data_IF_220430364966
#
_entry.id   IF_220430364966
#
_cell.length_a   1.000
_cell.length_b   1.000
_cell.length_c   1.000
_cell.angle_alpha   90.00
_cell.angle_beta   90.00
_cell.angle_gamma   90.00
#
_symmetry.space_group_name_H-M   'P 1'
#
loop_
_entity.id
_entity.type
_entity.pdbx_description
1 polymer ?
#
# COMPACT_ATOMS: atom_id res chain seq x y z
N UNK A 1 -6.91 2.33 -1.25
CA UNK A 1 -5.95 3.47 -0.36
C UNK A 1 -7.29 4.23 -0.16
N UNK A 2 -6.96 4.98 0.89
CA UNK A 2 -7.98 5.91 1.51
C UNK A 2 -7.47 7.40 0.36
N UNK A 3 -8.44 8.02 -0.53
CA UNK A 3 -8.70 9.59 -0.78
C UNK A 3 -9.46 10.57 0.12
N UNK A 4 -9.56 11.61 -0.25
CA UNK A 4 -10.48 12.25 -0.08
C UNK A 4 -11.76 12.63 -0.03
N UNK A 5 -12.34 11.96 -1.06
CA UNK A 5 -13.33 11.46 -1.03
C UNK A 5 -13.86 10.48 -0.41
N UNK A 6 -13.12 9.24 -0.66
CA UNK A 6 -13.17 8.23 0.09
C UNK A 6 -14.10 8.38 1.97
N UNK A 7 -13.00 9.47 2.55
CA UNK A 7 -12.93 9.33 3.73
C UNK A 7 -14.21 10.32 4.09
N UNK A 8 -14.18 11.23 3.74
CA UNK A 8 -15.75 12.25 3.71
C UNK A 8 -16.89 11.52 3.36
N UNK A 9 -16.84 10.76 2.33
CA UNK A 9 -18.00 9.36 2.33
C UNK A 9 -18.48 8.72 3.25
N UNK A 10 -17.19 8.29 3.85
CA UNK A 10 -17.72 7.58 5.16
C UNK A 10 -17.59 8.61 6.59
N UNK A 11 -17.16 9.87 6.58
CA UNK A 11 -17.81 10.39 7.63
C UNK A 11 -19.41 10.72 7.61
N UNK A 12 -19.38 11.19 6.29
CA UNK A 12 -21.09 11.63 6.12
C UNK A 12 -21.92 10.53 6.55
N UNK A 13 -21.74 9.26 5.95
CA UNK A 13 -22.37 7.73 6.09
C UNK A 13 -22.19 7.79 7.50
N UNK A 14 -21.71 7.86 8.38
CA UNK A 14 -21.43 7.50 10.01
C UNK A 14 -22.38 9.06 10.76
N UNK A 15 -22.56 9.83 10.15
CA UNK A 15 -23.02 10.92 10.82
C UNK A 15 -24.76 10.81 10.40
N UNK A 16 -24.91 10.72 9.17
CA UNK A 16 -26.24 10.23 9.26
C UNK A 16 -26.94 8.66 9.51
N UNK A 17 -25.68 7.18 9.87
CA UNK A 17 -26.35 6.14 10.83
C UNK A 17 -26.58 6.46 12.48
N UNK A 18 -25.87 7.53 12.38
CA UNK A 18 -25.87 7.54 14.48
C UNK A 18 -26.66 9.06 13.90
N UNK A 19 -27.10 9.70 13.22
CA UNK A 19 -27.82 10.99 13.84
C UNK A 19 -26.97 12.34 14.85
N UNK A 20 -25.46 12.34 14.10
CA UNK A 20 -24.81 12.62 15.24
C UNK A 20 -23.92 13.94 14.12
N UNK A 21 -24.00 15.59 14.31
CA UNK A 21 -23.20 16.46 13.15
C UNK A 21 -22.03 16.13 13.86
N UNK A 22 -21.40 15.85 14.98
CA UNK A 22 -19.66 15.17 15.35
C UNK A 22 -18.95 14.96 14.02
N UNK A 23 -17.85 14.72 14.01
CA UNK A 23 -17.03 14.05 13.03
C UNK A 23 -17.28 12.49 12.96
N UNK A 24 -17.17 11.93 12.01
CA UNK A 24 -17.91 10.77 11.62
C UNK A 24 -18.73 9.95 12.46
N UNK A 25 -19.90 10.71 12.83
CA UNK A 25 -21.23 10.45 13.73
C UNK A 25 -20.89 10.42 14.98
N UNK A 26 -19.55 10.98 15.56
CA UNK A 26 -18.99 10.81 16.84
C UNK A 26 -18.41 9.48 16.91
N UNK A 27 -17.84 8.64 16.22
CA UNK A 27 -17.07 7.50 16.34
C UNK A 27 -15.78 7.71 16.29
N UNK A 28 -14.94 7.00 17.55
CA UNK A 28 -13.45 6.86 17.50
C UNK A 28 -13.04 5.97 16.39
N UNK A 29 -12.41 6.97 15.52
CA UNK A 29 -11.64 6.59 13.93
C UNK A 29 -10.18 6.21 14.74
N UNK A 30 -9.79 4.79 14.19
CA UNK A 30 -8.40 4.61 14.08
C UNK A 30 -8.30 4.06 12.66
N UNK A 31 -6.83 4.96 12.56
CA UNK A 31 -6.39 5.13 10.91
C UNK A 31 -5.15 4.20 11.14
N UNK A 32 -5.36 3.05 10.29
CA UNK A 32 -4.00 1.93 10.49
C UNK A 32 -3.53 1.62 8.40
N UNK A 33 -2.01 1.97 8.63
CA UNK A 33 -1.52 2.35 7.29
C UNK A 33 0.08 2.34 6.93
N UNK A 34 0.31 2.59 5.55
CA UNK A 34 1.96 2.79 5.18
C UNK A 34 1.85 3.90 4.44
N UNK A 35 2.34 5.09 4.65
CA UNK A 35 2.30 6.07 3.46
C UNK A 35 3.31 5.84 2.43
N UNK A 36 4.46 5.32 2.11
CA UNK A 36 4.83 4.53 1.31
C UNK A 36 3.90 3.62 0.14
N UNK A 37 2.99 3.57 0.55
CA UNK A 37 1.85 2.59 -0.59
C UNK A 37 1.75 3.57 -1.77
N UNK A 38 1.15 2.96 -2.48
CA UNK A 38 1.00 4.02 -3.94
C UNK A 38 0.02 5.23 -3.59
N UNK A 39 -0.55 5.79 -4.78
CA UNK A 39 -1.59 7.13 -4.13
C UNK A 39 -3.03 6.09 -4.48
N UNK A 40 -4.05 6.30 -3.90
CA UNK A 40 -5.24 6.09 -4.13
C UNK A 40 -5.36 6.53 -5.64
N UNK A 41 -5.83 5.51 -6.61
CA UNK A 41 -6.95 5.42 -7.89
C UNK A 41 -7.80 6.42 -8.21
N UNK A 42 -7.26 8.08 -9.30
CA UNK A 42 -8.30 8.34 -9.21
C UNK A 42 -8.93 9.71 -8.03
N UNK A 43 -7.98 9.19 -6.90
CA UNK A 43 -8.51 10.40 -6.02
C UNK A 43 -7.48 10.64 -5.39
N UNK A 44 -7.78 12.19 -4.68
CA UNK A 44 -6.38 13.03 -4.35
C UNK A 44 -6.00 12.46 -2.06
N UNK A 45 -5.09 12.54 -2.72
CA UNK A 45 -4.46 11.67 -1.64
C UNK A 45 -4.50 12.57 -0.07
N UNK A 46 -4.73 11.91 0.85
CA UNK A 46 -5.14 12.75 2.12
C UNK A 46 -3.89 14.12 2.53
N UNK A 47 -2.86 13.18 2.46
CA UNK A 47 -1.48 13.92 2.59
C UNK A 47 -1.25 15.18 1.43
N UNK A 48 -1.89 15.54 0.83
CA UNK A 48 -1.57 16.28 -0.74
C UNK A 48 -1.61 17.31 0.05
N UNK A 49 -1.28 18.91 -1.44
CA UNK A 49 -1.20 19.86 -0.39
C UNK A 49 -2.66 20.58 -0.71
N UNK A 50 -2.94 21.83 0.09
CA UNK A 50 -4.54 21.98 -0.33
C UNK A 50 -4.47 22.80 -1.19
N UNK A 51 -5.54 22.63 -2.14
CA UNK A 51 -5.63 23.77 -3.71
C UNK A 51 -6.34 24.67 -2.77
N UNK A 52 -6.13 25.81 -2.63
CA UNK A 52 -6.77 27.01 -2.39
C UNK A 52 -6.84 27.69 -3.17
N UNK A 53 -6.79 27.55 -5.06
CA UNK A 53 -7.24 28.01 -6.13
C UNK A 53 -8.45 28.24 -6.58
N UNK A 54 -9.46 29.38 -6.55
CA UNK A 54 -10.97 29.74 -6.33
C UNK A 54 -11.51 28.89 -7.38
N UNK A 55 -11.22 28.48 -8.43
CA UNK A 55 -11.13 28.09 -10.04
C UNK A 55 -11.64 26.74 -9.44
N UNK A 56 -10.36 25.80 -8.86
CA UNK A 56 -10.06 24.52 -8.45
C UNK A 56 -11.19 24.36 -7.56
N UNK A 57 -11.00 24.54 -6.54
CA UNK A 57 -11.96 25.30 -5.10
C UNK A 57 -13.24 24.51 -5.40
N UNK A 58 -13.98 26.12 -6.08
CA UNK A 58 -15.40 25.90 -5.77
C UNK A 58 -16.42 25.00 -6.76
N UNK A 59 -15.72 23.79 -7.57
CA UNK A 59 -16.19 22.80 -7.69
C UNK A 59 -16.66 21.64 -6.83
N UNK A 60 -17.60 20.70 -7.36
CA UNK A 60 -18.21 20.10 -6.31
C UNK A 60 -17.05 18.86 -5.79
N UNK A 61 -16.09 18.35 -6.58
CA UNK A 61 -14.87 17.40 -6.66
C UNK A 61 -13.63 18.37 -6.03
N UNK A 62 -13.79 19.93 -5.72
CA UNK A 62 -12.64 20.39 -5.35
C UNK A 62 -13.01 20.16 -3.79
N UNK A 63 -14.42 20.70 -3.11
CA UNK A 63 -15.12 20.85 -2.38
C UNK A 63 -15.19 19.47 -1.37
N UNK A 64 -15.33 18.77 -2.21
CA UNK A 64 -15.09 17.31 -1.02
C UNK A 64 -13.96 16.62 -1.07
N UNK A 65 -12.89 17.06 -1.76
CA UNK A 65 -11.45 17.13 -1.63
C UNK A 65 -10.72 17.80 -0.32
N UNK A 66 -11.87 19.37 -0.14
CA UNK A 66 -11.24 20.10 0.92
C UNK A 66 -11.77 19.61 2.33
N UNK A 67 -12.85 18.97 2.39
CA UNK A 67 -13.77 18.51 3.23
C UNK A 67 -13.16 17.18 3.81
N UNK A 68 -12.65 16.76 2.80
CA UNK A 68 -12.34 15.24 2.95
C UNK A 68 -10.74 15.25 3.53
N UNK A 69 -9.84 16.48 3.37
CA UNK A 69 -8.41 16.91 3.93
C UNK A 69 -8.87 17.56 5.17
N UNK A 70 -10.31 18.43 5.43
CA UNK A 70 -10.30 18.59 6.98
C UNK A 70 -10.19 17.85 7.67
N UNK A 71 -10.75 16.55 7.09
CA UNK A 71 -11.44 15.26 8.31
C UNK A 71 -10.10 14.66 8.68
N UNK A 72 -8.79 14.59 7.14
CA UNK A 72 -7.66 13.88 7.93
C UNK A 72 -6.91 15.08 8.87
N UNK A 73 -6.78 16.19 9.05
CA UNK A 73 -6.44 17.23 9.48
C UNK A 73 -6.96 17.24 10.97
N UNK A 74 -8.15 16.55 11.55
CA UNK A 74 -8.86 16.66 12.61
C UNK A 74 -7.72 15.60 13.15
N UNK A 75 -7.47 14.78 12.90
CA UNK A 75 -6.12 13.27 13.68
C UNK A 75 -5.24 13.94 14.25
N UNK A 76 -5.37 13.92 15.57
CA UNK A 76 -4.28 14.57 16.97
C UNK A 76 -3.48 13.68 17.06
N UNK A 77 -3.59 12.06 16.85
CA UNK A 77 -2.72 11.21 17.54
C UNK A 77 -2.20 10.91 16.65
N UNK A 78 -0.84 10.82 16.10
CA UNK A 78 -0.13 9.57 15.50
C UNK A 78 1.29 8.95 16.22
N UNK A 79 0.82 7.67 15.95
CA UNK A 79 1.74 6.62 16.30
C UNK A 79 2.52 5.88 15.33
N UNK A 80 3.73 5.75 15.17
CA UNK A 80 4.74 5.46 14.33
C UNK A 80 5.59 4.25 15.19
N UNK A 81 5.38 3.44 14.16
CA UNK A 81 5.81 1.85 14.88
C UNK A 81 7.33 1.53 13.89
N UNK A 82 8.26 1.13 14.65
CA UNK A 82 9.73 1.27 14.31
C UNK A 82 10.34 0.09 13.72
N UNK A 83 9.29 -1.02 14.34
CA UNK A 83 9.93 -2.56 13.96
C UNK A 83 9.27 -3.40 13.09
N UNK A 84 9.78 -3.64 12.52
CA UNK A 84 9.25 -4.74 11.16
C UNK A 84 9.66 -6.24 12.24
N UNK A 85 8.42 -7.00 12.25
CA UNK A 85 8.20 -7.81 12.94
C UNK A 85 8.02 -9.15 11.39
N UNK A 86 7.79 -9.14 10.76
CA UNK A 86 7.76 -9.72 9.29
C UNK A 86 8.83 -10.51 8.82
N UNK A 87 9.96 -10.27 9.32
CA UNK A 87 11.00 -10.64 8.44
C UNK A 87 11.43 -11.75 10.04
N UNK A 88 11.79 -13.31 9.84
CA UNK A 88 11.68 -13.83 11.31
C UNK A 88 13.22 -13.32 11.84
N UNK A 89 13.12 -12.47 12.23
CA UNK A 89 14.48 -12.79 13.26
C UNK A 89 13.98 -14.47 14.29
N UNK A 90 15.21 -15.27 14.35
CA UNK A 90 15.06 -16.21 15.67
C UNK A 90 14.52 -15.62 17.00
N UNK A 91 13.56 -16.19 17.37
CA UNK A 91 13.02 -16.07 18.24
C UNK A 91 13.16 -16.91 19.26
N UNK A 92 13.70 -17.15 20.31
CA UNK A 92 14.10 -18.01 21.66
C UNK A 92 12.40 -18.19 21.97
N UNK A 93 11.72 -19.50 22.05
CA UNK A 93 11.17 -19.52 22.17
C UNK A 93 10.10 -19.65 23.78
N UNK A 94 11.48 -19.72 24.47
CA UNK A 94 11.34 -19.73 26.22
C UNK A 94 12.10 -18.76 26.52
N UNK A 95 12.47 -18.01 26.23
CA UNK A 95 13.55 -16.52 26.56
C UNK A 95 12.54 -15.46 26.25
N UNK A 96 11.86 -15.70 25.49
CA UNK A 96 11.57 -14.56 24.49
C UNK A 96 12.50 -13.11 23.49
N UNK A 97 13.94 -13.98 23.85
CA UNK A 97 15.03 -13.02 23.37
C UNK A 97 14.87 -13.08 21.50
N UNK A 98 15.34 -12.13 21.25
CA UNK A 98 15.82 -12.04 19.77
C UNK A 98 16.41 -12.14 19.38
N UNK A 99 17.20 -13.34 18.48
CA UNK A 99 18.61 -13.37 18.25
C UNK A 99 18.84 -12.74 16.96
N UNK A 100 19.66 -11.79 16.80
CA UNK A 100 20.24 -11.44 16.02
C UNK A 100 20.32 -11.95 14.35
N UNK A 101 19.50 -11.48 13.65
CA UNK A 101 19.92 -12.57 12.32
C UNK A 101 20.45 -11.57 11.24
N UNK A 102 21.50 -11.02 11.09
CA UNK A 102 22.24 -10.39 10.11
C UNK A 102 21.76 -10.58 9.10
N UNK A 103 21.34 -11.49 8.15
CA UNK A 103 20.63 -11.36 7.07
C UNK A 103 19.65 -11.13 6.76
N UNK A 104 18.49 -11.35 7.91
CA UNK A 104 17.21 -10.57 7.50
C UNK A 104 17.09 -9.13 7.96
N UNK A 105 18.63 -8.48 8.75
CA UNK A 105 18.40 -7.17 8.65
C UNK A 105 19.31 -6.98 7.73
N UNK A 106 20.10 -6.95 6.86
CA UNK A 106 20.66 -6.39 5.79
C UNK A 106 18.84 -6.73 4.68
N UNK A 107 18.35 -7.50 4.55
CA UNK A 107 17.37 -7.56 3.81
C UNK A 107 16.38 -6.48 4.56
N UNK A 108 15.79 -6.46 5.73
CA UNK A 108 15.30 -5.28 6.15
C UNK A 108 15.48 -3.84 5.12
N UNK A 109 16.70 -3.84 5.73
CA UNK A 109 17.72 -2.35 5.45
C UNK A 109 17.64 -1.87 3.61
N UNK A 110 17.79 -3.15 2.97
CA UNK A 110 17.71 -3.16 1.59
C UNK A 110 16.15 -2.70 1.02
N UNK A 111 14.77 -3.52 1.57
CA UNK A 111 13.46 -2.79 1.64
C UNK A 111 13.18 -1.77 2.18
N UNK A 112 13.75 -1.03 2.84
CA UNK A 112 13.77 0.17 3.87
C UNK A 112 14.31 1.72 2.34
N UNK A 113 15.42 0.77 1.65
CA UNK A 113 15.82 2.03 0.41
C UNK A 113 15.12 1.71 -0.37
N UNK A 114 14.48 0.34 -0.79
CA UNK A 114 14.00 0.40 -1.70
C UNK A 114 12.60 0.95 -2.23
N UNK A 115 12.07 1.03 -0.87
CA UNK A 115 11.08 1.64 -0.84
C UNK A 115 11.27 3.14 -0.87
N UNK A 116 12.44 4.12 -0.46
CA UNK A 116 12.40 5.44 -0.64
C UNK A 116 13.24 5.80 -1.90
N UNK A 117 13.18 4.42 -2.98
CA UNK A 117 14.32 5.00 -4.45
C UNK A 117 15.58 5.04 -4.20
N UNK A 118 16.36 4.39 -2.93
CA UNK A 118 17.48 5.17 -2.74
C UNK A 118 18.28 3.12 -2.61
N UNK A 119 18.39 2.31 -3.35
CA UNK A 119 18.77 1.20 -3.68
C UNK A 119 20.40 1.27 -4.08
N UNK A 120 20.99 0.71 -3.23
CA UNK A 120 22.81 0.42 -3.77
C UNK A 120 22.51 -0.49 -4.72
N UNK A 121 24.02 -0.50 -4.96
CA UNK A 121 24.63 -1.91 -6.17
C UNK A 121 24.48 -2.88 -5.47
N UNK A 122 24.95 -2.67 -4.29
CA UNK A 122 24.99 -4.10 -3.51
C UNK A 122 23.65 -4.91 -3.06
N UNK A 123 22.60 -3.47 -3.39
CA UNK A 123 20.88 -4.48 -3.08
C UNK A 123 20.36 -5.04 -4.82
N UNK A 124 21.11 -4.53 -5.63
CA UNK A 124 20.85 -4.46 -7.08
C UNK A 124 21.25 -6.14 -7.31
N UNK A 125 22.68 -6.43 -6.82
CA UNK A 125 23.09 -8.25 -6.69
C UNK A 125 22.67 -8.47 -6.13
N UNK A 126 22.08 -8.50 -4.91
CA UNK A 126 21.35 -9.32 -3.48
C UNK A 126 20.33 -9.10 -4.63
N UNK A 127 19.21 -8.74 -5.27
CA UNK A 127 18.00 -8.98 -5.77
C UNK A 127 18.41 -9.56 -7.28
N UNK A 128 19.48 -9.12 -7.69
CA UNK A 128 19.60 -10.25 -8.68
C UNK A 128 19.89 -11.81 -8.57
N UNK A 129 21.01 -12.31 -7.62
CA UNK A 129 21.28 -13.68 -7.34
C UNK A 129 20.14 -14.09 -6.86
N UNK A 130 19.01 -14.14 -6.46
CA UNK A 130 17.81 -14.70 -6.55
C UNK A 130 16.73 -15.00 -7.54
N UNK A 131 16.15 -15.99 -7.72
CA UNK A 131 15.15 -16.33 -8.57
C UNK A 131 13.80 -15.76 -8.04
N UNK A 132 13.63 -14.42 -8.24
CA UNK A 132 12.36 -13.57 -8.09
C UNK A 132 11.43 -13.26 -9.02
N UNK A 133 10.50 -13.21 -8.37
CA UNK A 133 9.12 -12.61 -9.23
C UNK A 133 9.54 -11.45 -10.10
N UNK A 134 9.41 -11.17 -11.59
CA UNK A 134 9.72 -10.25 -11.97
C UNK A 134 8.51 -9.16 -11.90
N UNK A 135 8.62 -8.04 -11.71
CA UNK A 135 7.53 -6.69 -11.38
C UNK A 135 7.48 -5.82 -12.23
N UNK A 136 6.83 -5.64 -13.17
CA UNK A 136 6.44 -4.64 -14.19
C UNK A 136 5.24 -4.16 -14.08
N UNK A 137 5.48 -2.70 -14.57
CA UNK A 137 4.40 -1.63 -14.16
C UNK A 137 2.99 -1.80 -14.92
N UNK A 138 2.61 -2.41 -15.84
CA UNK A 138 1.76 -2.92 -17.03
C UNK A 138 1.10 -4.12 -16.43
N UNK A 139 -0.39 -4.65 -16.55
CA UNK A 139 -0.87 -5.51 -16.19
C UNK A 139 -0.36 -6.62 -18.01
N UNK A 140 -0.83 -6.02 -18.91
CA UNK A 140 -0.70 -6.48 -19.95
C UNK A 140 0.96 -7.06 -20.27
N UNK A 141 1.92 -6.34 -19.99
CA UNK A 141 3.13 -7.02 -19.96
C UNK A 141 3.39 -7.97 -18.45
N UNK A 142 2.99 -8.26 -17.72
CA UNK A 142 2.73 -9.42 -17.00
C UNK A 142 1.98 -10.22 -17.55
N UNK A 143 1.07 -10.37 -17.85
CA UNK A 143 0.11 -11.30 -18.70
C UNK A 143 1.26 -12.25 -19.72
N UNK A 144 1.56 -11.30 -20.79
CA UNK A 144 2.43 -11.47 -21.38
C UNK A 144 3.85 -12.82 -20.80
N UNK A 145 4.40 -11.41 -20.05
CA UNK A 145 5.66 -12.67 -19.08
C UNK A 145 4.74 -14.02 -19.01
N UNK A 146 3.95 -14.25 -17.84
CA UNK A 146 3.85 -15.27 -17.24
C UNK A 146 3.18 -16.29 -18.53
N UNK A 147 1.91 -15.72 -19.00
CA UNK A 147 1.47 -16.77 -20.74
C UNK A 147 3.28 -17.30 -21.04
N UNK A 148 4.23 -16.63 -21.85
CA UNK A 148 5.69 -17.09 -21.80
C UNK A 148 5.94 -18.33 -21.05
N UNK A 149 6.46 -17.63 -19.71
CA UNK A 149 6.96 -18.66 -18.59
C UNK A 149 5.83 -19.79 -18.23
N UNK A 150 4.34 -20.32 -18.89
CA UNK A 150 3.40 -20.65 -18.23
C UNK A 150 3.65 -22.03 -19.73
N UNK A 151 3.68 -21.55 -21.08
CA UNK A 151 4.05 -22.24 -21.80
C UNK A 151 5.47 -23.25 -22.23
N UNK A 152 6.35 -22.11 -21.73
CA UNK A 152 7.87 -22.82 -21.33
C UNK A 152 7.76 -24.01 -20.51
N UNK A 153 7.25 -23.90 -19.00
CA UNK A 153 7.17 -24.65 -18.33
C UNK A 153 6.10 -25.91 -18.91
N UNK A 154 5.22 -25.92 -19.50
CA UNK A 154 4.42 -26.96 -20.28
C UNK A 154 5.44 -27.79 -20.79
N UNK A 155 5.74 -26.96 -21.83
CA UNK A 155 6.93 -27.68 -22.60
C UNK A 155 8.17 -28.72 -21.95
N UNK A 156 8.64 -27.97 -20.73
CA UNK A 156 9.62 -28.81 -20.07
C UNK A 156 9.08 -29.66 -19.51
N UNK A 157 7.68 -30.10 -18.82
CA UNK A 157 6.91 -30.46 -18.28
C UNK A 157 6.71 -32.09 -18.95
N UNK A 158 6.50 -31.61 -19.97
CA UNK A 158 5.45 -32.73 -20.80
C UNK A 158 3.78 -32.13 -21.08
N UNK A 159 3.27 -31.69 -19.81
CA UNK A 159 2.17 -31.89 -19.92
C UNK A 159 1.32 -30.55 -20.66
N UNK A 160 -0.02 -30.27 -20.96
CA UNK A 160 -0.28 -29.39 -21.82
C UNK A 160 -1.24 -28.17 -20.92
N UNK A 161 -0.65 -26.93 -21.40
CA UNK A 161 -1.07 -26.30 -21.28
C UNK A 161 -2.93 -25.67 -21.10
N UNK A 162 -3.72 -25.19 -20.39
CA UNK A 162 -5.15 -25.41 -20.40
C UNK A 162 -5.31 -24.01 -19.34
N UNK A 163 -6.06 -22.80 -20.27
CA UNK A 163 -6.58 -21.96 -19.83
C UNK A 163 -8.41 -21.99 -19.54
N UNK A 164 -9.03 -21.63 -18.03
CA UNK A 164 -9.99 -21.04 -17.76
C UNK A 164 -10.20 -19.92 -17.56
N UNK A 165 -11.38 -19.67 -18.11
CA UNK A 165 -11.89 -18.45 -18.37
C UNK A 165 -13.26 -18.88 -17.13
N UNK A 166 -13.63 -18.03 -16.30
CA UNK A 166 -14.85 -17.36 -15.71
C UNK A 166 -15.78 -16.49 -16.54
N UNK A 167 -17.46 -16.86 -16.78
CA UNK A 167 -18.00 -16.40 -17.42
C UNK A 167 -18.99 -15.86 -16.28
N UNK A 168 -19.23 -14.48 -16.57
CA UNK A 168 -19.77 -14.03 -15.71
C UNK A 168 -21.37 -13.93 -16.48
#
# INVERSE_FOLDING_TARGET
MVGCSLLLQVSQALTEAKGNTALFGGVNMIFAGDFAQLPPVGETKLYAKINTDSEGASGKRGQENILGKLLWLSVKTVVTLKHVERVHRKKNDITGEVEADPEAEKFVQLLARLREGRCTDADFETLNSRNVPVIVSKNELKDALNERAARAYAARSGNDLQWYYARD
#
